data_IF_097533205421
#
_entry.id   IF_097533205421
#
_cell.length_a   1.000
_cell.length_b   1.000
_cell.length_c   1.000
_cell.angle_alpha   90.00
_cell.angle_beta   90.00
_cell.angle_gamma   90.00
#
_symmetry.space_group_name_H-M   'P 1'
#
loop_
_entity.id
_entity.type
_entity.pdbx_description
1 polymer ?
#
# COMPACT_ATOMS: atom_id res chain seq x y z
N UNK A 1 27.07 3.10 9.67
CA UNK A 1 25.19 2.38 9.23
C UNK A 1 24.67 3.53 8.86
N UNK A 2 24.20 4.05 7.99
CA UNK A 2 23.32 4.98 7.81
C UNK A 2 21.82 4.24 8.06
N UNK A 3 21.48 4.77 8.78
CA UNK A 3 19.83 4.95 9.70
C UNK A 3 18.40 5.30 8.36
N UNK A 4 18.23 4.76 7.63
CA UNK A 4 17.09 5.08 6.41
C UNK A 4 15.88 5.60 7.96
N UNK A 5 15.66 6.80 7.60
CA UNK A 5 14.54 7.64 8.03
C UNK A 5 13.25 7.03 7.56
N UNK A 6 12.64 6.73 8.06
CA UNK A 6 10.74 6.08 7.80
C UNK A 6 10.53 7.12 7.87
N UNK A 7 9.23 7.57 6.80
CA UNK A 7 8.80 9.03 6.91
C UNK A 7 6.96 8.65 6.54
N UNK A 8 6.13 8.61 7.37
CA UNK A 8 4.91 7.93 7.07
C UNK A 8 3.60 9.51 7.18
N UNK A 9 2.74 8.98 6.31
CA UNK A 9 1.64 9.77 6.50
C UNK A 9 0.59 9.18 6.06
N UNK A 10 -0.07 8.29 7.46
CA UNK A 10 -1.01 7.07 6.60
C UNK A 10 -2.77 7.39 7.66
N UNK A 11 -3.43 6.18 7.54
CA UNK A 11 -5.18 6.34 8.07
C UNK A 11 -4.87 4.62 8.28
N UNK A 12 -5.19 4.45 9.22
CA UNK A 12 -5.79 3.30 9.76
C UNK A 12 -7.26 3.38 9.88
N UNK A 13 -8.37 2.12 9.76
CA UNK A 13 -9.40 1.34 9.76
C UNK A 13 -8.83 0.07 10.60
N UNK A 14 -9.60 0.42 12.17
CA UNK A 14 -9.42 -0.85 12.80
C UNK A 14 -10.49 -1.98 12.73
N UNK A 15 -10.65 -3.46 12.70
CA UNK A 15 -11.33 -4.26 12.31
C UNK A 15 -11.28 -4.47 10.73
N UNK A 16 -12.34 -5.19 10.39
CA UNK A 16 -12.34 -5.88 9.23
C UNK A 16 -11.53 -6.63 8.39
N UNK A 17 -11.61 -8.20 8.40
CA UNK A 17 -10.76 -8.97 8.53
C UNK A 17 -10.84 -9.62 7.38
N UNK A 18 -11.49 -9.26 6.48
CA UNK A 18 -11.69 -9.79 4.98
C UNK A 18 -10.80 -9.86 4.16
N UNK A 19 -10.40 -8.23 3.47
CA UNK A 19 -10.01 -7.86 2.79
C UNK A 19 -10.20 -6.42 2.35
N UNK A 20 -9.50 -5.62 2.07
CA UNK A 20 -9.48 -4.27 1.63
C UNK A 20 -9.34 -4.18 0.22
N UNK A 21 -10.18 -3.03 -0.74
CA UNK A 21 -10.10 -1.99 -1.27
C UNK A 21 -9.50 -0.81 -1.52
N UNK A 22 -8.68 -0.54 -2.36
CA UNK A 22 -8.74 1.15 -2.65
C UNK A 22 -7.97 1.74 -3.67
N UNK A 23 -8.67 2.90 -4.50
CA UNK A 23 -7.76 3.43 -4.95
C UNK A 23 -6.61 4.59 -4.96
N UNK A 24 -5.31 4.55 -5.89
CA UNK A 24 -4.56 5.19 -5.30
C UNK A 24 -4.41 6.08 -6.69
N UNK A 25 -4.82 7.59 -6.35
CA UNK A 25 -4.99 8.02 -7.46
C UNK A 25 -3.51 9.09 -7.26
N UNK A 26 -2.38 9.06 -8.27
CA UNK A 26 -0.89 9.99 -8.06
C UNK A 26 -1.13 11.14 -8.68
N UNK A 27 -1.45 12.41 -7.86
CA UNK A 27 -1.75 13.30 -8.71
C UNK A 27 -0.38 14.51 -8.94
N UNK A 28 0.43 13.70 -9.46
CA UNK A 28 1.62 14.29 -9.92
C UNK A 28 3.13 13.36 -10.39
N UNK A 29 4.06 13.15 -9.17
CA UNK A 29 5.23 12.54 -9.42
C UNK A 29 5.78 11.60 -8.24
N UNK A 30 6.17 10.46 -7.97
CA UNK A 30 6.94 10.13 -7.14
C UNK A 30 8.39 9.78 -7.04
N UNK A 31 9.18 11.03 -7.06
CA UNK A 31 10.31 11.40 -7.45
C UNK A 31 11.62 11.16 -6.41
N UNK A 32 12.83 9.42 -7.09
CA UNK A 32 13.42 9.33 -6.17
C UNK A 32 14.43 9.73 -6.60
N UNK A 33 15.29 11.00 -7.40
CA UNK A 33 16.27 10.86 -7.61
C UNK A 33 17.39 11.51 -7.29
N UNK A 34 18.06 10.04 -7.27
CA UNK A 34 19.26 10.16 -6.68
C UNK A 34 19.33 9.67 -5.22
N UNK A 35 18.03 9.43 -4.75
CA UNK A 35 16.87 8.92 -3.20
C UNK A 35 18.34 7.56 -3.06
N UNK A 36 18.42 7.44 -1.63
CA UNK A 36 19.28 5.90 -1.12
C UNK A 36 17.94 5.22 -1.03
N UNK A 37 17.00 5.07 -1.34
CA UNK A 37 15.64 4.78 -1.14
C UNK A 37 14.38 4.49 -1.69
N UNK A 38 13.16 4.63 -1.23
CA UNK A 38 11.89 4.38 -1.95
C UNK A 38 10.82 5.39 -1.47
N UNK A 39 9.97 5.65 -2.40
CA UNK A 39 8.47 5.94 -2.06
C UNK A 39 7.92 5.60 -2.58
N UNK A 40 6.69 5.20 -1.68
CA UNK A 40 5.54 4.48 -1.75
C UNK A 40 4.25 4.71 -2.14
N UNK A 41 3.27 4.71 -2.50
CA UNK A 41 1.64 4.82 -1.68
C UNK A 41 1.19 3.30 -1.60
N UNK A 42 0.52 2.83 -1.31
CA UNK A 42 0.02 1.80 -0.15
C UNK A 42 -1.33 1.56 0.15
N UNK A 43 -1.79 0.09 0.33
CA UNK A 43 -2.42 -0.55 0.66
C UNK A 43 -2.19 -1.96 1.71
N UNK A 44 -2.26 -1.79 2.90
CA UNK A 44 -1.98 -2.87 4.03
C UNK A 44 -3.11 -3.66 4.92
N UNK A 45 -3.07 -4.84 4.59
CA UNK A 45 -3.43 -5.44 5.60
C UNK A 45 -3.03 -6.14 7.28
N UNK A 46 -2.94 -5.35 8.21
CA UNK A 46 -1.74 -6.04 8.96
C UNK A 46 -2.72 -5.90 10.32
N UNK A 47 -1.59 -7.34 10.98
CA UNK A 47 -1.82 -7.77 12.80
C UNK A 47 -1.10 -7.32 13.26
N UNK A 48 -0.91 -5.96 14.00
CA UNK A 48 -0.04 -5.30 15.30
C UNK A 48 0.69 -6.46 16.40
N UNK A 49 -0.67 -7.21 16.24
CA UNK A 49 -0.99 -7.88 17.46
C UNK A 49 -0.49 -9.21 17.71
N UNK A 50 0.56 -9.79 17.12
CA UNK A 50 0.95 -11.04 16.17
C UNK A 50 2.37 -10.98 16.96
N UNK A 51 2.87 -11.79 17.77
CA UNK A 51 4.09 -12.10 18.21
C UNK A 51 4.92 -12.82 17.50
N UNK A 52 4.26 -13.12 16.36
CA UNK A 52 4.99 -13.82 15.59
C UNK A 52 5.81 -12.86 14.93
N UNK A 53 5.48 -11.83 14.17
CA UNK A 53 6.47 -10.59 13.58
C UNK A 53 7.02 -9.34 14.30
N UNK A 54 6.77 -9.47 15.52
CA UNK A 54 6.68 -8.20 16.52
C UNK A 54 8.72 -8.23 17.20
N UNK A 55 9.80 -9.24 16.47
CA UNK A 55 10.75 -9.13 16.41
C UNK A 55 11.48 -8.53 15.39
N UNK A 56 10.78 -7.50 14.29
CA UNK A 56 11.44 -6.93 13.37
C UNK A 56 11.41 -5.39 14.04
N UNK A 57 12.59 -5.23 13.84
CA UNK A 57 12.62 -3.47 14.20
C UNK A 57 11.77 -2.18 14.15
N UNK A 58 11.27 -2.42 12.87
CA UNK A 58 10.68 -1.40 12.33
C UNK A 58 9.18 -1.41 12.34
N UNK A 59 8.39 -2.24 12.06
CA UNK A 59 7.15 -2.50 11.46
C UNK A 59 6.25 -3.39 12.64
N UNK A 60 7.21 -3.81 13.66
CA UNK A 60 6.45 -4.79 14.91
C UNK A 60 5.24 -5.58 14.52
N UNK A 61 4.72 -6.41 13.19
CA UNK A 61 3.69 -6.49 13.01
C UNK A 61 3.91 -7.60 11.86
N UNK A 62 2.76 -7.84 11.31
CA UNK A 62 2.68 -9.30 10.70
C UNK A 62 1.57 -8.26 9.06
N UNK A 63 1.79 -8.48 8.16
CA UNK A 63 1.06 -7.55 7.12
C UNK A 63 1.14 -8.21 5.64
N UNK A 64 0.07 -7.89 4.84
CA UNK A 64 0.43 -8.01 3.52
C UNK A 64 -0.03 -6.41 2.67
N UNK A 65 0.93 -6.12 2.19
CA UNK A 65 0.68 -4.72 1.41
C UNK A 65 0.74 -4.88 0.07
N UNK A 66 0.24 -3.17 -1.10
CA UNK A 66 0.21 -3.38 -2.28
C UNK A 66 0.37 -1.71 -2.72
N UNK A 67 0.60 -1.46 -3.61
CA UNK A 67 1.05 -0.11 -3.84
C UNK A 67 1.42 0.06 -5.01
N UNK A 68 2.01 1.14 -5.33
CA UNK A 68 3.17 1.35 -6.36
C UNK A 68 3.91 2.40 -5.32
N UNK A 69 5.59 2.01 -6.15
CA UNK A 69 6.70 2.34 -5.09
C UNK A 69 7.79 3.35 -6.47
N UNK A 70 8.42 3.55 -5.89
CA UNK A 70 9.46 4.53 -7.23
C UNK A 70 10.49 3.97 -6.31
N UNK A 71 11.99 3.90 -6.82
CA UNK A 71 12.93 3.30 -6.33
C UNK A 71 14.06 4.20 -6.97
N UNK A 72 15.17 4.20 -6.36
CA UNK A 72 16.27 5.32 -6.92
C UNK A 72 16.96 4.04 -7.96
N UNK A 73 18.03 4.66 -8.86
CA UNK A 73 18.41 3.88 -9.94
C UNK A 73 19.22 2.78 -9.75
N UNK A 74 19.14 1.32 -10.37
CA UNK A 74 20.08 -0.09 -10.37
C UNK A 74 19.66 -0.35 -8.27
N UNK A 75 18.27 -0.26 -8.13
CA UNK A 75 18.16 -1.14 -6.91
C UNK A 75 17.74 -2.69 -7.24
N UNK A 76 18.06 -3.60 -6.94
CA UNK A 76 17.61 -4.30 -7.05
C UNK A 76 15.82 -5.28 -6.69
N UNK A 77 15.59 -4.18 -5.61
CA UNK A 77 13.93 -4.12 -5.55
C UNK A 77 13.04 -3.17 -6.42
N UNK A 78 13.96 -2.43 -7.22
CA UNK A 78 13.30 -1.30 -7.98
C UNK A 78 12.92 -2.98 -9.22
N UNK A 79 11.91 -3.03 -10.40
CA UNK A 79 11.54 -3.51 -11.46
C UNK A 79 12.79 -3.33 -11.96
N UNK A 80 13.89 -3.35 -12.07
CA UNK A 80 15.50 -3.59 -12.75
C UNK A 80 14.99 -3.14 -13.63
N UNK A 81 14.98 -1.93 -14.05
CA UNK A 81 15.10 -1.04 -14.91
C UNK A 81 16.42 0.58 -15.03
N UNK A 82 17.42 0.71 -14.56
CA UNK A 82 18.43 1.39 -14.14
C UNK A 82 18.04 2.81 -14.22
N UNK A 83 17.20 2.64 -13.77
CA UNK A 83 16.46 4.55 -14.03
C UNK A 83 15.62 4.39 -12.73
N UNK A 84 14.58 5.61 -12.18
CA UNK A 84 13.96 5.62 -11.47
C UNK A 84 12.62 5.13 -12.45
N UNK A 85 12.35 4.04 -11.44
CA UNK A 85 10.89 3.26 -12.30
C UNK A 85 9.82 3.54 -11.21
N UNK A 86 8.37 3.73 -11.42
CA UNK A 86 7.12 3.65 -10.82
C UNK A 86 6.89 1.93 -11.31
N UNK A 87 7.04 1.06 -9.92
CA UNK A 87 6.48 -0.16 -10.31
C UNK A 87 4.89 -0.26 -8.94
N UNK A 88 4.42 -0.95 -9.81
CA UNK A 88 3.01 -1.80 -9.17
C UNK A 88 4.18 -2.38 -8.64
N UNK A 89 3.54 -3.21 -6.80
CA UNK A 89 4.43 -4.24 -6.17
C UNK A 89 3.25 -4.77 -5.40
N UNK A 90 3.40 -6.05 -4.62
CA UNK A 90 3.16 -6.23 -3.06
C UNK A 90 4.34 -6.82 -2.46
N UNK A 91 3.82 -6.57 -1.12
CA UNK A 91 5.00 -7.35 -0.35
C UNK A 91 4.43 -7.72 0.66
N UNK A 92 4.87 -9.07 1.68
CA UNK A 92 4.39 -9.34 2.71
C UNK A 92 5.46 -9.54 4.03
N UNK A 93 4.98 -9.65 5.45
CA UNK A 93 5.99 -9.63 6.19
C UNK A 93 5.05 -10.80 6.95
N UNK A 94 5.77 -11.96 7.28
CA UNK A 94 5.32 -13.50 7.68
C UNK A 94 5.24 -14.01 9.14
N UNK A 95 4.45 -14.26 9.30
CA UNK A 95 4.62 -15.36 10.76
C UNK A 95 5.75 -15.60 11.26
N UNK A 96 6.62 -15.57 11.98
CA UNK A 96 7.88 -16.76 12.37
C UNK A 96 9.38 -16.72 11.48
N UNK A 97 9.48 -15.55 10.88
CA UNK A 97 10.77 -14.89 10.71
C UNK A 97 10.62 -14.94 8.96
N UNK A 98 9.71 -15.08 8.56
CA UNK A 98 9.68 -15.05 6.77
C UNK A 98 10.33 -13.76 6.32
N UNK A 99 10.56 -12.89 7.12
CA UNK A 99 11.35 -11.15 6.98
C UNK A 99 9.65 -11.06 5.56
N UNK A 100 10.56 -9.72 5.51
CA UNK A 100 10.04 -8.76 4.49
C UNK A 100 10.60 -9.46 2.71
N UNK A 101 9.46 -9.76 2.04
CA UNK A 101 9.56 -10.37 0.85
C UNK A 101 8.91 -9.28 0.24
N UNK A 102 9.51 -8.18 -1.58
CA UNK A 102 8.70 -7.53 -1.83
C UNK A 102 8.63 -9.11 -3.11
N UNK A 103 7.77 -8.69 -4.13
CA UNK A 103 7.33 -8.68 -5.05
C UNK A 103 7.23 -8.05 -6.60
N UNK A 104 8.16 -7.08 -7.37
CA UNK A 104 7.40 -6.54 -8.42
C UNK A 104 6.70 -6.97 -9.23
N UNK A 105 5.11 -6.24 -9.46
CA UNK A 105 4.37 -7.12 -10.54
C UNK A 105 4.67 -6.46 -11.93
N UNK A 106 4.49 -5.56 -11.66
CA UNK A 106 4.82 -4.54 -13.35
C UNK A 106 5.28 -3.28 -12.85
N UNK A 107 6.25 -3.04 -14.03
CA UNK A 107 6.82 -1.72 -14.05
C UNK A 107 6.26 -0.96 -15.47
N UNK A 108 5.66 0.45 -14.49
CA UNK A 108 5.24 1.48 -15.51
C UNK A 108 5.92 2.33 -16.64
N UNK A 109 7.55 2.35 -16.15
CA UNK A 109 8.03 2.60 -16.79
C UNK A 109 9.02 3.80 -16.38
N UNK A 110 9.55 4.42 -16.96
CA UNK A 110 10.41 5.54 -16.49
C UNK A 110 10.00 6.70 -15.92
N UNK A 111 8.06 6.82 -16.13
CA UNK A 111 7.34 7.49 -15.61
C UNK A 111 7.11 8.27 -14.57
N UNK A 112 8.36 8.04 -13.36
CA UNK A 112 7.56 8.16 -11.97
C UNK A 112 7.93 9.60 -11.46
N UNK A 113 8.31 10.85 -12.83
CA UNK A 113 8.21 11.82 -12.98
C UNK A 113 6.83 12.55 -13.04
N UNK A 114 5.93 11.93 -14.16
CA UNK A 114 4.54 11.84 -14.09
C UNK A 114 3.41 11.10 -14.26
N UNK A 115 3.72 10.43 -12.81
CA UNK A 115 1.79 9.75 -13.06
C UNK A 115 0.56 9.85 -12.92
N UNK A 116 0.23 11.30 -13.68
CA UNK A 116 -0.59 11.44 -13.92
C UNK A 116 -0.89 11.25 -15.97
N UNK A 117 -1.84 10.46 -16.37
CA UNK A 117 -2.76 10.17 -15.96
C UNK A 117 -3.52 8.63 -15.04
N UNK A 118 -2.34 8.04 -14.47
CA UNK A 118 -2.51 6.63 -13.93
C UNK A 118 -3.24 6.44 -12.75
N UNK A 119 -4.52 5.55 -12.74
CA UNK A 119 -4.75 5.27 -11.36
C UNK A 119 -4.71 3.69 -11.60
N UNK A 120 -4.64 3.56 -9.79
CA UNK A 120 -4.27 1.84 -9.56
C UNK A 120 -5.69 1.84 -8.61
N UNK A 121 -6.34 0.30 -9.23
CA UNK A 121 -7.19 0.14 -8.12
C UNK A 121 -6.98 -1.41 -7.35
N UNK A 122 -6.88 -1.17 -5.94
CA UNK A 122 -5.51 -2.31 -5.55
C UNK A 122 -6.99 -2.97 -4.95
N UNK A 123 -6.77 -4.49 -4.71
CA UNK A 123 -7.47 -5.28 -3.75
C UNK A 123 -6.67 -6.27 -3.24
N UNK A 124 -6.74 -6.05 -1.84
CA UNK A 124 -6.26 -7.64 -1.36
C UNK A 124 -7.38 -8.47 -0.15
N UNK A 125 -7.61 -9.63 -0.55
CA UNK A 125 -8.82 -10.19 0.60
C UNK A 125 -7.97 -11.61 0.75
N UNK A 126 -8.79 -12.08 1.08
CA UNK A 126 -8.60 -13.52 1.77
C UNK A 126 -8.63 -14.50 0.85
N UNK A 127 -8.35 -15.29 0.06
CA UNK A 127 -8.15 -16.29 -0.67
C UNK A 127 -9.47 -17.16 -0.40
N UNK A 128 -10.18 -17.57 -1.84
CA UNK A 128 -11.61 -17.78 -2.27
C UNK A 128 -12.89 -17.62 -0.93
N UNK A 129 -12.60 -15.92 -0.34
CA UNK A 129 -13.46 -15.75 0.91
C UNK A 129 -13.34 -16.32 2.18
N UNK A 130 -12.55 -17.37 2.01
CA UNK A 130 -11.76 -18.16 2.92
C UNK A 130 -11.42 -17.27 4.79
N UNK A 131 -11.95 -17.62 5.56
CA UNK A 131 -11.60 -17.28 7.09
C UNK A 131 -10.04 -16.46 6.86
N UNK A 132 -9.74 -15.67 7.56
CA UNK A 132 -8.19 -15.14 8.09
C UNK A 132 -7.33 -16.22 8.07
N UNK A 133 -7.63 -17.38 8.37
CA UNK A 133 -7.05 -18.25 9.00
C UNK A 133 -6.63 -19.06 7.71
N UNK A 134 -6.49 -19.22 6.42
CA UNK A 134 -6.24 -20.21 5.50
C UNK A 134 -4.51 -19.71 5.40
N UNK A 135 -4.35 -18.77 5.23
CA UNK A 135 -3.00 -18.42 5.67
C UNK A 135 -2.73 -17.31 3.74
N UNK A 136 -3.53 -17.49 3.04
CA UNK A 136 -3.54 -16.97 1.80
C UNK A 136 -4.14 -15.46 1.30
N UNK A 137 -3.71 -14.47 1.18
CA UNK A 137 -4.04 -13.21 0.53
C UNK A 137 -3.90 -13.43 -1.22
N UNK A 138 -5.16 -12.89 -1.88
CA UNK A 138 -5.09 -12.56 -3.33
C UNK A 138 -4.86 -11.50 -3.21
N UNK A 139 -4.16 -10.74 -3.99
CA UNK A 139 -3.54 -9.42 -4.19
C UNK A 139 -4.04 -9.00 -5.39
N UNK A 140 -4.35 -8.00 -6.33
CA UNK A 140 -4.71 -7.71 -7.21
C UNK A 140 -4.69 -5.98 -7.25
N UNK A 141 -3.74 -5.93 -8.51
CA UNK A 141 -3.93 -4.17 -8.81
C UNK A 141 -4.41 -3.93 -10.45
N UNK A 142 -5.35 -3.52 -10.33
CA UNK A 142 -6.03 -2.63 -12.16
C UNK A 142 -5.32 -1.46 -12.10
N UNK A 143 -4.88 -1.49 -13.18
CA UNK A 143 -3.97 -0.11 -13.62
C UNK A 143 -5.29 0.15 -14.86
N UNK A 144 -4.64 1.82 -14.84
CA UNK A 144 -5.40 2.44 -15.85
C UNK A 144 -4.99 3.85 -15.92
N UNK A 145 -5.04 4.25 -17.43
CA UNK A 145 -4.00 5.44 -17.90
C UNK A 145 -5.47 6.05 -18.65
N UNK A 146 -5.51 7.64 -18.93
CA UNK A 146 -6.41 7.95 -19.01
C UNK A 146 -7.79 7.62 -18.36
N UNK A 147 -8.00 7.04 -17.60
CA UNK A 147 -9.64 6.10 -17.74
C UNK A 147 -9.85 5.23 -18.20
N UNK A 148 -8.86 4.82 -19.18
CA UNK A 148 -8.97 3.35 -19.38
C UNK A 148 -8.30 2.28 -19.31
N UNK A 149 -8.93 1.36 -19.21
CA UNK A 149 -8.36 -0.16 -18.61
C UNK A 149 -7.20 -0.26 -19.17
N UNK A 150 -6.23 -0.30 -18.30
CA UNK A 150 -4.20 -1.09 -19.07
C UNK A 150 -4.08 -2.39 -19.10
N UNK A 151 -3.86 -2.80 -17.83
CA UNK A 151 -3.26 -4.30 -17.49
C UNK A 151 -4.40 -4.31 -15.91
N UNK A 152 -4.44 -5.42 -15.32
CA UNK A 152 -4.54 -6.07 -14.36
C UNK A 152 -3.34 -6.97 -13.67
N UNK A 153 -2.58 -7.11 -12.59
CA UNK A 153 -2.01 -8.02 -12.48
C UNK A 153 -2.31 -8.38 -11.11
N UNK A 154 -2.10 -9.79 -10.52
CA UNK A 154 -2.38 -10.50 -9.38
C UNK A 154 -1.72 -11.46 -9.22
N UNK A 155 -1.39 -11.52 -8.12
CA UNK A 155 -0.48 -12.57 -7.36
C UNK A 155 -1.01 -13.13 -6.05
N UNK A 156 -0.51 -14.09 -5.30
CA UNK A 156 -1.09 -14.72 -3.80
C UNK A 156 0.37 -15.02 -3.55
N UNK A 157 -0.14 -14.84 -1.54
CA UNK A 157 0.63 -14.82 -0.88
C UNK A 157 1.64 -15.41 -0.58
N UNK A 158 1.42 -17.08 -1.51
CA UNK A 158 1.65 -18.30 -1.59
C UNK A 158 3.41 -18.51 -1.82
N UNK A 159 4.29 -18.40 -1.34
CA UNK A 159 5.50 -18.89 -1.04
C UNK A 159 5.73 -19.82 -0.10
N UNK A 160 5.68 -20.81 -0.11
CA UNK A 160 6.22 -22.35 0.67
C UNK A 160 5.47 -22.60 1.65
N UNK A 161 5.13 -21.35 2.66
CA UNK A 161 4.20 -21.71 3.57
C UNK A 161 3.72 -20.08 4.00
N UNK A 162 1.98 -20.24 3.86
CA UNK A 162 1.18 -18.91 3.79
C UNK A 162 1.28 -17.66 4.88
N UNK A 163 0.77 -16.47 4.72
CA UNK A 163 0.45 -15.69 5.74
C UNK A 163 -0.53 -15.67 6.36
N UNK A 164 -0.10 -16.71 7.61
CA UNK A 164 -1.32 -16.69 8.90
C UNK A 164 -1.80 -15.80 9.42
N UNK A 165 -1.44 -14.52 8.82
CA UNK A 165 -1.93 -13.59 9.74
C UNK A 165 -3.10 -13.13 10.17
N UNK A 166 -3.65 -12.70 11.29
CA UNK A 166 -5.40 -11.96 11.76
C UNK A 166 -5.31 -10.54 11.34
N UNK A 167 -5.84 -10.08 9.79
CA UNK A 167 -5.48 -8.90 9.43
C UNK A 167 -6.66 -7.92 10.67
N UNK A 168 -6.67 -7.29 11.34
CA UNK A 168 -7.59 -6.46 11.94
C UNK A 168 -7.46 -4.99 11.84
N UNK A 169 -6.71 -4.51 11.35
CA UNK A 169 -6.00 -3.11 10.74
C UNK A 169 -6.23 -2.78 9.07
N UNK A 170 -6.39 -2.12 8.49
CA UNK A 170 -6.75 -1.52 7.40
C UNK A 170 -5.78 -0.56 6.81
N UNK A 171 -4.77 -0.37 6.40
CA UNK A 171 -4.23 1.16 6.40
C UNK A 171 -4.08 1.39 4.71
N UNK A 172 -4.11 2.87 4.51
CA UNK A 172 -3.75 3.23 3.32
C UNK A 172 -3.14 4.50 3.58
N UNK A 173 -2.21 5.32 3.17
CA UNK A 173 -0.81 6.20 3.00
C UNK A 173 0.23 5.86 2.28
N UNK A 174 1.04 6.77 2.31
CA UNK A 174 2.53 7.25 2.17
C UNK A 174 3.68 6.75 2.61
N UNK A 175 4.42 6.15 2.50
CA UNK A 175 5.78 5.82 3.35
C UNK A 175 7.42 6.49 2.23
N UNK A 176 8.13 7.59 2.78
CA UNK A 176 8.96 7.54 2.68
C UNK A 176 10.53 7.37 3.53
N UNK A 177 11.46 6.51 2.56
CA UNK A 177 12.40 6.32 2.87
C UNK A 177 13.25 6.48 2.06
N UNK A 178 13.87 7.38 2.59
CA UNK A 178 15.37 7.96 1.88
C UNK A 178 16.09 8.37 2.89
N UNK A 179 17.33 9.10 2.62
CA UNK A 179 18.19 10.08 3.51
C UNK A 179 18.39 11.46 2.98
N UNK A 180 18.07 11.80 1.47
CA UNK A 180 17.84 12.91 0.85
C UNK A 180 17.13 12.43 -1.05
N UNK A 181 16.83 13.44 -0.96
CA UNK A 181 15.52 13.86 -2.50
C UNK A 181 14.67 13.17 -2.87
N UNK A 182 14.05 12.45 -1.57
CA UNK A 182 12.67 12.00 -1.89
C UNK A 182 11.75 12.87 -1.96
N UNK A 183 10.67 12.91 -2.99
CA UNK A 183 9.46 13.83 -2.97
C UNK A 183 8.25 13.38 -3.25
N UNK A 184 6.91 12.86 -2.92
CA UNK A 184 6.02 12.62 -3.09
C UNK A 184 5.37 14.29 -3.57
N UNK A 185 4.40 14.01 -4.65
CA UNK A 185 3.64 14.78 -5.04
C UNK A 185 2.32 14.69 -4.29
N UNK A 186 1.29 15.13 -4.56
CA UNK A 186 0.36 14.82 -3.70
C UNK A 186 -0.64 13.40 -4.34
N UNK A 187 -0.87 12.43 -3.38
CA UNK A 187 -1.55 11.56 -3.99
C UNK A 187 -3.23 10.92 -2.75
N UNK A 188 -3.69 10.71 -3.60
CA UNK A 188 -5.36 10.38 -3.08
C UNK A 188 -5.72 8.90 -2.53
N UNK A 189 -5.90 8.30 -1.67
CA UNK A 189 -6.59 7.21 -1.60
C UNK A 189 -8.12 7.44 -1.17
N UNK A 190 -8.91 6.82 -2.69
CA UNK A 190 -10.49 6.68 -2.75
C UNK A 190 -11.00 5.44 -2.53
N UNK A 191 -12.45 5.45 -2.77
CA UNK A 191 -13.36 4.43 -3.06
C UNK A 191 -12.53 3.65 -1.79
N UNK A 192 -12.33 3.85 -0.61
CA UNK A 192 -12.08 2.91 0.61
C UNK A 192 -13.02 1.95 0.82
N UNK A 193 -12.93 0.64 0.79
CA UNK A 193 -13.28 -0.01 1.20
C UNK A 193 -13.02 -1.46 1.85
N UNK A 194 -14.13 -2.33 2.79
CA UNK A 194 -13.44 -3.28 3.61
C UNK A 194 -14.63 -4.34 3.20
N UNK A 195 -13.49 -5.49 3.08
CA UNK A 195 -14.67 -7.02 2.34
C UNK A 195 -15.30 -6.97 3.48
N UNK A 196 -16.77 -7.66 3.53
CA UNK A 196 -17.66 -8.03 4.10
C UNK A 196 -17.84 -9.94 4.33
N UNK A 197 -18.33 -10.02 5.53
CA UNK A 197 -18.57 -11.60 5.22
C UNK A 197 -19.35 -12.59 4.56
N UNK A 198 -20.34 -11.63 3.89
CA UNK A 198 -20.86 -12.45 2.75
C UNK A 198 -20.27 -12.28 1.24
N UNK A 199 -18.77 -11.79 1.16
CA UNK A 199 -17.93 -11.47 -0.06
C UNK A 199 -18.09 -10.18 -0.85
N UNK A 200 -18.77 -9.50 -0.24
CA UNK A 200 -19.07 -7.86 -0.75
C UNK A 200 -18.07 -6.99 0.05
N UNK A 201 -17.89 -6.40 -1.11
CA UNK A 201 -16.96 -4.75 -0.33
C UNK A 201 -18.29 -3.58 -0.03
N UNK A 202 -17.53 -2.84 0.87
CA UNK A 202 -18.32 -1.54 1.68
C UNK A 202 -17.64 -0.57 2.23
N UNK A 203 -18.19 0.16 1.64
CA UNK A 203 -17.19 1.78 1.78
C UNK A 203 -17.36 2.16 3.64
N UNK A 204 -15.81 2.51 4.05
CA UNK A 204 -15.32 3.02 5.44
C UNK A 204 -16.44 4.35 5.38
N UNK A 205 -17.37 4.49 6.56
CA UNK A 205 -18.00 4.96 7.02
C UNK A 205 -17.73 6.17 8.47
N UNK A 206 -16.45 5.48 8.52
CA UNK A 206 -15.71 6.23 10.17
C UNK A 206 -14.42 6.70 9.46
N UNK A 207 -14.07 7.92 9.90
CA UNK A 207 -12.80 8.93 10.01
C UNK A 207 -12.16 7.63 10.75
N UNK A 208 -10.56 7.27 10.34
CA UNK A 208 -9.56 6.36 10.55
C UNK A 208 -8.75 7.25 11.33
N UNK A 209 -7.85 6.66 12.11
CA UNK A 209 -6.78 7.24 12.92
C UNK A 209 -5.59 7.80 12.02
N UNK A 210 -5.35 8.79 11.79
CA UNK A 210 -4.39 9.56 11.09
C UNK A 210 -3.06 9.32 12.12
N UNK A 211 -1.98 8.53 11.30
CA UNK A 211 -0.86 8.75 12.26
C UNK A 211 0.35 9.77 11.18
N UNK A 212 1.01 10.49 11.54
CA UNK A 212 2.51 10.74 10.91
C UNK A 212 3.37 11.09 11.69
N UNK A 213 4.42 9.93 11.01
CA UNK A 213 5.54 9.74 11.88
C UNK A 213 6.72 9.87 11.15
N UNK A 214 7.68 10.58 11.81
CA UNK A 214 8.74 11.32 11.20
C UNK A 214 8.64 12.02 10.08
N UNK A 215 8.43 13.32 10.07
CA UNK A 215 8.03 14.01 8.76
C UNK A 215 9.12 13.85 7.70
N UNK A 216 8.67 14.27 6.47
CA UNK A 216 8.27 15.35 5.82
C UNK A 216 6.71 14.89 5.44
N UNK A 217 6.00 13.72 5.20
CA UNK A 217 5.10 13.76 4.35
C UNK A 217 3.52 13.93 5.46
N UNK A 218 3.12 14.65 5.19
CA UNK A 218 1.56 15.15 5.70
C UNK A 218 0.61 14.37 5.00
N UNK A 219 -0.52 14.26 6.22
CA UNK A 219 -2.06 13.34 5.65
C UNK A 219 -2.95 14.52 5.90
N UNK A 220 -3.63 14.45 5.17
CA UNK A 220 -5.23 15.03 5.73
C UNK A 220 -6.66 14.15 4.56
N UNK A 221 -7.30 14.69 5.61
CA UNK A 221 -8.78 13.62 4.77
C UNK A 221 -9.51 15.31 3.72
N UNK A 222 -9.44 14.76 2.38
CA UNK A 222 -9.92 15.80 1.44
C UNK A 222 -11.53 15.74 2.07
N UNK A 223 -12.03 14.36 1.94
CA UNK A 223 -13.47 14.05 1.78
C UNK A 223 -13.76 12.86 3.17
N UNK A 224 -14.24 13.02 4.06
CA UNK A 224 -14.55 12.57 5.78
C UNK A 224 -15.47 11.06 5.24
N UNK A 225 -14.99 9.80 5.55
CA UNK A 225 -16.10 9.26 5.75
C UNK A 225 -17.12 9.35 6.28
N UNK A 226 -18.25 8.84 6.08
CA UNK A 226 -19.68 9.11 6.03
C UNK A 226 -20.36 7.92 5.93
N UNK A 227 -21.54 8.05 6.65
CA UNK A 227 -23.02 7.15 5.89
C UNK A 227 -23.92 8.12 5.73
N UNK A 228 -23.39 8.54 4.38
CA UNK A 228 -24.25 9.92 3.93
C UNK A 228 -23.89 9.30 2.14
N UNK A 229 -24.63 10.31 1.64
CA UNK A 229 -25.78 9.74 -0.03
C UNK A 229 -24.14 9.89 -1.00
N UNK A 230 -23.61 9.02 -1.60
CA UNK A 230 -22.33 9.28 -2.47
C UNK A 230 -21.01 9.58 -2.00
N UNK A 231 -20.90 9.40 -0.52
CA UNK A 231 -19.63 9.09 0.09
C UNK A 231 -19.04 7.96 -0.59
N UNK A 232 -17.59 8.17 -1.25
CA UNK A 232 -17.10 6.79 -1.41
C UNK A 232 -15.72 5.81 -0.42
N UNK A 233 -16.19 6.06 0.46
CA UNK A 233 -14.85 5.98 1.67
C UNK A 233 -14.22 7.01 2.10
N UNK A 234 -14.58 8.05 1.68
CA UNK A 234 -13.93 9.22 1.98
C UNK A 234 -12.59 9.14 0.93
N UNK A 235 -11.55 10.47 0.98
CA UNK A 235 -10.81 10.61 0.39
C UNK A 235 -9.45 11.21 0.95
N UNK A 236 -8.48 10.32 1.48
CA UNK A 236 -7.33 10.33 2.17
C UNK A 236 -6.34 10.83 1.25
N UNK A 237 -5.43 12.50 1.79
CA UNK A 237 -4.68 12.86 0.66
C UNK A 237 -3.17 12.66 1.64
N UNK A 238 -2.09 12.52 0.88
CA UNK A 238 -1.34 12.55 1.47
C UNK A 238 0.04 13.47 0.48
N UNK A 239 1.19 14.22 0.74
CA UNK A 239 2.02 15.03 0.32
C UNK A 239 3.40 15.35 1.26
N UNK A 240 4.79 16.05 0.64
CA UNK A 240 5.29 16.21 1.37
C UNK A 240 6.06 17.16 0.63
#
# INVERSE_FOLDING_TARGET
MFYYYHCYAQVDWVGHTGGAYTEIDPYGSLNCPGCNGFIDNEMWLADPNSSQCANIPIFKACWVESGISTWGPNNPNSCNQGHDSTCVFWADERPNGGKYHEHPLFNIGPDGTSLDPWYFFITIENHNNASSSSGIWDVSVAVFKNGNYFTTKSAQSVFGTGNSMNANIIRVGSELSAVNGASASRNYFNYNEWLQGNGSFTYQTQTAVNTSTNPPPNGAWNVYPCNCSGNTGGSWETWD
#
